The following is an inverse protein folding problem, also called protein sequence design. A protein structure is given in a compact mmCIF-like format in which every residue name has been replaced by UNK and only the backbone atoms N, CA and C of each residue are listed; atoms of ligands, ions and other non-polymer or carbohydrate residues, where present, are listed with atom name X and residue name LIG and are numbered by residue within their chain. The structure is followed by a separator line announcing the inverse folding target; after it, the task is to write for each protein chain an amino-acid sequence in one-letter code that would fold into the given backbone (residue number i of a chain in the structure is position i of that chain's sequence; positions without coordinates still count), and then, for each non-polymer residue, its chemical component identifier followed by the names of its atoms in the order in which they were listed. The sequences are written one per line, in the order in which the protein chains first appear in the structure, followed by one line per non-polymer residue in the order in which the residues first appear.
data_IF_416190162319
#
_entry.id   IF_416190162319
#
_cell.length_a   1.000
_cell.length_b   1.000
_cell.length_c   1.000
_cell.angle_alpha   90.00
_cell.angle_beta   90.00
_cell.angle_gamma   90.00
#
_symmetry.space_group_name_H-M   'P 1'
#
loop_
_entity.id
_entity.type
_entity.pdbx_description
1 polymer ?
#
# COMPACT_ATOMS: atom_id res chain seq x y z
N UNK A 1 40.89 10.87 16.43
CA UNK A 1 40.78 9.37 16.22
C UNK A 1 39.76 8.65 17.07
N UNK A 2 39.17 9.45 18.12
CA UNK A 2 38.28 8.56 18.62
C UNK A 2 36.98 8.54 17.99
N UNK A 3 36.23 9.44 17.43
CA UNK A 3 35.19 10.07 16.43
C UNK A 3 35.18 9.10 15.62
N UNK A 4 35.96 8.61 14.65
CA UNK A 4 36.55 7.67 13.52
C UNK A 4 36.20 6.43 13.92
N UNK A 5 36.53 6.14 14.58
CA UNK A 5 36.57 4.80 15.37
C UNK A 5 34.91 4.36 15.60
N UNK A 6 33.77 5.18 16.22
CA UNK A 6 32.86 5.37 16.70
C UNK A 6 32.29 5.19 15.69
N UNK A 7 32.33 5.95 14.22
CA UNK A 7 31.71 6.29 13.41
C UNK A 7 31.72 4.67 12.82
N UNK A 8 33.10 4.21 12.65
CA UNK A 8 32.64 2.44 11.80
C UNK A 8 31.91 1.82 12.63
N UNK A 9 32.15 1.53 13.96
CA UNK A 9 31.28 0.78 14.97
C UNK A 9 29.99 0.95 14.89
N UNK A 10 29.08 1.91 14.92
CA UNK A 10 27.97 2.14 14.41
C UNK A 10 27.89 1.76 13.14
N UNK A 11 28.71 1.76 12.23
CA UNK A 11 28.63 1.56 10.83
C UNK A 11 28.35 -0.21 10.71
N UNK A 12 29.22 -0.32 11.49
CA UNK A 12 28.84 -2.28 11.30
C UNK A 12 27.53 -2.78 11.80
N UNK A 13 27.17 -2.08 12.99
CA UNK A 13 26.35 -2.44 13.81
C UNK A 13 24.61 -2.05 12.90
N UNK A 14 24.61 -0.87 12.19
CA UNK A 14 23.79 -0.96 11.60
C UNK A 14 23.92 -1.80 10.38
N UNK A 15 24.70 -2.17 9.53
CA UNK A 15 24.84 -3.18 8.56
C UNK A 15 24.42 -4.85 9.16
N UNK A 16 24.75 -4.87 10.62
CA UNK A 16 24.43 -6.47 11.13
C UNK A 16 23.29 -5.87 11.65
N UNK A 17 22.35 -5.00 11.80
CA UNK A 17 20.88 -5.43 11.67
C UNK A 17 20.15 -5.14 10.61
N UNK A 18 20.49 -4.51 9.88
CA UNK A 18 19.90 -4.33 8.34
C UNK A 18 20.04 -6.18 7.84
N UNK A 19 20.75 -6.76 8.06
CA UNK A 19 20.70 -8.00 7.82
C UNK A 19 20.13 -8.87 8.40
N UNK A 20 19.90 -8.93 10.09
CA UNK A 20 19.11 -9.48 11.17
C UNK A 20 17.81 -9.08 10.44
N UNK A 21 17.44 -8.22 10.64
CA UNK A 21 16.32 -7.30 10.05
C UNK A 21 15.56 -8.25 8.62
N UNK A 22 16.41 -8.13 7.52
CA UNK A 22 16.54 -9.00 6.52
C UNK A 22 15.46 -9.82 6.57
N UNK A 23 16.69 -10.59 7.37
CA UNK A 23 16.66 -12.26 7.25
C UNK A 23 15.33 -13.16 8.27
N UNK A 24 15.30 -12.09 9.38
CA UNK A 24 14.09 -12.32 10.06
C UNK A 24 12.61 -12.13 9.51
N UNK A 25 12.80 -10.58 9.37
CA UNK A 25 11.94 -9.91 8.60
C UNK A 25 11.11 -10.94 7.30
N UNK A 26 12.21 -11.40 6.23
CA UNK A 26 11.77 -12.52 5.50
C UNK A 26 11.08 -13.87 5.88
N UNK A 27 12.15 -14.48 7.27
CA UNK A 27 11.30 -15.49 7.50
C UNK A 27 9.56 -15.24 8.23
N UNK A 28 9.40 -14.27 8.99
CA UNK A 28 8.44 -14.18 9.34
C UNK A 28 7.16 -13.32 8.36
N UNK A 29 7.75 -12.82 7.28
CA UNK A 29 6.87 -12.46 5.94
C UNK A 29 6.33 -14.00 5.50
N UNK A 30 6.85 -14.81 5.39
CA UNK A 30 6.66 -16.13 4.86
C UNK A 30 6.22 -17.35 5.40
N UNK A 31 5.79 -17.00 6.54
CA UNK A 31 5.47 -17.95 7.65
C UNK A 31 4.12 -17.21 7.67
N UNK A 32 3.68 -16.17 7.75
CA UNK A 32 2.64 -15.71 7.84
C UNK A 32 1.69 -15.71 6.78
N UNK A 33 2.27 -16.74 6.00
CA UNK A 33 1.63 -16.90 4.25
C UNK A 33 0.53 -17.91 4.85
N UNK A 34 0.83 -18.32 6.35
CA UNK A 34 -0.26 -19.28 6.68
C UNK A 34 -1.15 -18.85 7.69
N UNK A 35 -2.69 -18.72 7.56
CA UNK A 35 -3.65 -17.86 8.46
C UNK A 35 -3.65 -18.25 9.26
N UNK A 36 -3.05 -19.34 10.09
CA UNK A 36 -3.06 -19.89 11.41
C UNK A 36 -2.01 -18.61 12.20
N UNK A 37 -0.91 -18.85 11.75
CA UNK A 37 0.17 -17.86 11.56
C UNK A 37 0.04 -16.64 12.32
N UNK A 38 -1.06 -15.94 11.32
CA UNK A 38 -1.56 -15.00 11.11
C UNK A 38 -2.44 -14.69 12.78
N UNK A 39 -3.23 -15.84 12.49
CA UNK A 39 -4.33 -15.72 13.79
C UNK A 39 -3.44 -15.61 15.08
N UNK A 40 -2.56 -16.39 15.18
CA UNK A 40 -1.42 -16.60 16.43
C UNK A 40 -1.05 -14.70 17.00
N UNK A 41 -0.22 -14.33 16.12
CA UNK A 41 0.32 -13.00 15.61
C UNK A 41 -0.78 -11.99 16.21
N UNK A 42 -1.86 -11.81 15.70
CA UNK A 42 -2.85 -10.74 15.82
C UNK A 42 -3.72 -10.95 17.45
N UNK A 43 -3.62 -12.39 17.69
CA UNK A 43 -4.06 -11.86 19.44
C UNK A 43 -2.89 -12.04 20.75
N UNK A 44 -1.45 -12.03 20.21
CA UNK A 44 -0.62 -11.22 21.05
C UNK A 44 -0.39 -9.81 20.85
N UNK A 45 -0.52 -9.71 22.33
CA UNK A 45 -0.82 -7.86 22.74
C UNK A 45 0.54 -7.28 22.41
N UNK A 46 1.40 -8.15 21.60
CA UNK A 46 2.82 -7.66 20.84
C UNK A 46 2.72 -6.69 19.69
N UNK A 47 1.45 -6.91 19.21
CA UNK A 47 1.04 -5.93 17.32
C UNK A 47 1.58 -4.45 17.35
N UNK A 48 1.28 -4.05 18.48
CA UNK A 48 1.57 -2.46 19.05
C UNK A 48 3.47 -2.48 18.84
N UNK A 49 3.87 -3.18 19.40
CA UNK A 49 5.06 -3.00 19.65
C UNK A 49 6.11 -3.07 18.40
N UNK A 50 5.35 -4.39 17.62
CA UNK A 50 5.66 -4.62 16.04
C UNK A 50 6.20 -3.45 15.04
N UNK A 51 4.61 -2.77 15.71
CA UNK A 51 4.16 -1.89 14.43
C UNK A 51 5.12 -0.45 14.79
N UNK A 52 5.62 -0.45 16.19
CA UNK A 52 6.48 1.09 16.05
C UNK A 52 7.58 0.75 15.81
N UNK A 53 8.55 -0.75 15.75
CA UNK A 53 9.32 -1.11 15.04
C UNK A 53 9.00 -0.76 13.73
N UNK A 54 8.24 -1.30 12.79
CA UNK A 54 8.04 -0.95 11.52
C UNK A 54 7.91 0.53 11.00
N UNK A 55 6.83 1.22 12.06
CA UNK A 55 7.10 2.87 11.82
C UNK A 55 8.79 3.39 11.97
N UNK A 56 9.54 2.87 12.88
CA UNK A 56 11.14 3.24 12.55
C UNK A 56 11.87 2.79 11.53
N UNK A 57 11.49 1.68 11.11
CA UNK A 57 12.29 1.31 10.29
C UNK A 57 11.82 1.65 8.69
N UNK A 58 10.44 2.04 8.59
CA UNK A 58 9.99 2.43 7.25
C UNK A 58 10.20 4.21 7.26
N UNK A 59 10.52 4.75 8.47
CA UNK A 59 10.59 6.21 8.92
C UNK A 59 12.11 6.63 7.86
N UNK A 60 13.10 5.61 8.84
CA UNK A 60 14.23 5.69 8.40
C UNK A 60 14.37 5.41 7.20
N UNK A 61 14.01 4.52 6.67
CA UNK A 61 14.16 4.48 4.76
C UNK A 61 13.61 5.46 4.31
N UNK A 62 12.53 5.61 4.17
CA UNK A 62 12.13 6.97 3.83
C UNK A 62 12.78 8.58 3.41
N UNK A 63 13.34 9.16 5.12
CA UNK A 63 14.06 9.40 4.64
C UNK A 63 15.44 9.62 4.20
N UNK A 64 16.45 8.16 4.17
CA UNK A 64 17.38 8.31 3.89
C UNK A 64 17.37 8.19 2.10
N UNK A 65 16.46 7.57 1.76
CA UNK A 65 16.01 8.15 -0.12
C UNK A 65 15.13 9.24 -0.52
N UNK A 66 14.34 9.47 0.56
CA UNK A 66 13.13 10.83 -0.07
C UNK A 66 12.31 10.10 -1.21
N UNK A 67 12.64 11.18 -2.13
CA UNK A 67 12.08 10.61 -3.04
C UNK A 67 12.69 9.82 -4.82
N UNK A 68 13.67 8.93 -4.06
CA UNK A 68 14.54 7.80 -5.22
C UNK A 68 14.18 6.54 -4.46
N UNK A 69 13.51 5.97 -4.29
CA UNK A 69 13.37 4.50 -3.70
C UNK A 69 14.17 3.93 -4.61
N UNK A 70 15.20 3.08 -4.27
CA UNK A 70 15.89 2.32 -5.02
C UNK A 70 15.22 1.08 -5.91
N UNK A 71 15.92 0.50 -6.76
CA UNK A 71 15.50 -0.60 -7.46
C UNK A 71 16.05 -1.96 -7.37
N UNK A 72 17.20 -1.77 -6.65
CA UNK A 72 17.84 -2.89 -6.60
C UNK A 72 17.26 -3.99 -5.54
N UNK A 73 17.48 -5.07 -5.31
CA UNK A 73 17.36 -5.98 -4.01
C UNK A 73 18.71 -6.14 -3.24
N UNK A 74 18.59 -5.11 -2.33
CA UNK A 74 19.75 -5.19 -1.39
C UNK A 74 19.13 -5.63 0.14
N UNK A 75 19.79 -6.38 1.02
CA UNK A 75 19.07 -6.83 2.20
C UNK A 75 18.33 -5.75 2.96
N UNK A 76 18.76 -4.30 2.61
CA UNK A 76 17.63 -3.83 3.51
C UNK A 76 16.42 -3.07 2.23
N UNK A 77 16.55 -2.96 0.92
CA UNK A 77 15.03 -3.19 0.04
C UNK A 77 14.11 -4.04 0.92
N UNK A 78 14.77 -5.46 1.09
CA UNK A 78 14.20 -6.91 0.84
C UNK A 78 13.75 -6.92 2.79
N UNK A 79 14.59 -6.37 3.80
CA UNK A 79 13.49 -5.90 4.91
C UNK A 79 12.67 -5.11 4.91
N UNK A 80 12.31 -3.95 3.80
CA UNK A 80 11.49 -3.23 3.69
C UNK A 80 10.44 -3.53 3.32
N UNK A 81 10.95 -4.54 2.51
CA UNK A 81 9.25 -5.33 1.30
C UNK A 81 8.76 -6.39 2.10
N UNK A 82 9.62 -7.09 3.37
CA UNK A 82 9.56 -8.13 4.23
C UNK A 82 8.89 -7.42 5.14
N UNK A 83 8.99 -6.05 5.75
CA UNK A 83 7.47 -5.91 6.73
C UNK A 83 6.40 -5.40 5.89
N UNK A 84 6.44 -4.74 4.52
CA UNK A 84 5.03 -4.58 3.94
C UNK A 84 4.41 -5.25 3.49
N UNK A 85 5.15 -6.91 3.13
CA UNK A 85 4.26 -7.70 3.03
C UNK A 85 3.86 -8.56 3.98
N UNK A 86 4.36 -8.38 5.18
CA UNK A 86 3.83 -8.68 6.47
C UNK A 86 2.91 -8.38 6.79
N UNK A 87 2.54 -6.48 6.92
CA UNK A 87 1.02 -5.82 6.95
C UNK A 87 0.15 -6.75 5.88
N UNK A 88 0.74 -7.16 4.84
CA UNK A 88 -0.35 -7.75 3.60
C UNK A 88 -0.54 -8.63 3.96
N UNK A 89 -0.13 -9.12 5.12
CA UNK A 89 -0.83 -10.49 5.14
C UNK A 89 -1.26 -10.53 6.62
N UNK A 90 -0.94 -9.87 7.23
CA UNK A 90 -1.80 -9.41 8.70
C UNK A 90 -3.10 -9.06 8.70
N UNK A 91 -3.34 -8.23 7.27
CA UNK A 91 -4.08 -7.27 6.73
C UNK A 91 -5.39 -8.47 6.09
N UNK A 92 -5.30 -9.44 6.19
CA UNK A 92 -6.08 -10.96 5.49
C UNK A 92 -6.65 -11.38 6.60
N UNK A 93 -6.92 -11.20 7.83
CA UNK A 93 -7.77 -11.14 8.72
C UNK A 93 -8.45 -9.96 9.04
N UNK A 94 -9.70 -10.04 9.95
CA UNK A 94 -10.67 -8.75 9.83
C UNK A 94 -9.93 -7.75 11.53
N UNK A 95 -9.46 -8.79 12.02
CA UNK A 95 -8.36 -8.30 13.48
C UNK A 95 -7.39 -7.11 12.72
N UNK A 96 -6.37 -7.80 11.86
CA UNK A 96 -5.82 -6.95 11.07
C UNK A 96 -5.73 -5.64 10.27
N UNK A 97 -6.87 -6.37 9.73
CA UNK A 97 -7.60 -4.80 9.20
C UNK A 97 -8.07 -3.57 9.80
N UNK A 98 -8.83 -4.18 11.01
CA UNK A 98 -8.83 -3.00 12.10
C UNK A 98 -8.00 -2.63 12.71
N UNK A 99 -6.71 -3.31 13.36
CA UNK A 99 -5.82 -2.91 13.95
C UNK A 99 -5.04 -1.53 12.62
N UNK A 100 -4.98 -2.12 11.68
CA UNK A 100 -4.23 -0.95 10.45
C UNK A 100 -4.95 -0.01 10.23
N UNK A 101 -6.51 -0.14 10.00
CA UNK A 101 -7.43 1.07 9.87
C UNK A 101 -7.48 1.74 10.66
N UNK A 102 -7.64 1.46 11.88
CA UNK A 102 -8.33 2.50 13.15
C UNK A 102 -6.97 2.75 14.26
N UNK A 103 -6.31 1.85 14.66
CA UNK A 103 -5.00 2.02 15.88
C UNK A 103 -4.53 3.14 15.22
N UNK A 104 -3.91 3.94 15.80
CA UNK A 104 -2.67 5.34 15.57
C UNK A 104 -1.44 4.40 15.01
N UNK A 105 -1.01 3.76 15.99
CA UNK A 105 0.70 3.47 15.14
C UNK A 105 0.59 2.07 13.43
N UNK A 106 -0.92 1.26 13.80
CA UNK A 106 -1.24 1.00 12.31
C UNK A 106 -1.52 1.99 11.78
N UNK A 107 -2.22 2.76 11.57
CA UNK A 107 -2.64 3.92 10.67
C UNK A 107 -1.46 5.04 10.39
N UNK A 108 -0.14 4.87 10.81
CA UNK A 108 0.71 5.58 10.62
C UNK A 108 1.68 4.38 9.73
N UNK A 109 1.94 3.21 10.37
CA UNK A 109 2.51 2.44 9.46
C UNK A 109 1.67 2.21 8.14
N UNK A 110 0.15 2.20 7.39
CA UNK A 110 0.04 2.64 6.02
C UNK A 110 0.14 3.68 5.46
N UNK A 111 0.03 5.11 6.00
CA UNK A 111 0.46 6.34 5.89
C UNK A 111 2.00 6.03 5.20
N UNK A 112 3.05 5.04 6.06
CA UNK A 112 4.19 5.07 5.32
C UNK A 112 4.65 4.62 4.54
N UNK A 113 3.78 3.05 4.51
CA UNK A 113 3.37 2.28 2.87
C UNK A 113 2.49 3.14 1.59
N UNK A 114 2.29 4.27 2.12
CA UNK A 114 1.43 5.09 0.69
C UNK A 114 2.96 6.18 0.02
N UNK A 115 3.48 6.67 1.45
CA UNK A 115 4.59 7.14 1.13
C UNK A 115 5.40 6.51 0.24
N UNK A 116 5.88 5.12 0.26
CA UNK A 116 7.09 4.67 -0.49
C UNK A 116 6.28 4.00 -1.43
N UNK A 117 5.28 4.05 -2.05
CA UNK A 117 4.16 3.65 -2.90
C UNK A 117 4.19 4.74 -4.53
N UNK A 118 4.28 5.96 -3.49
CA UNK A 118 3.98 7.60 -4.06
C UNK A 118 5.49 7.55 -4.61
N UNK A 119 6.31 7.14 -3.62
CA UNK A 119 7.92 7.79 -4.38
C UNK A 119 8.65 6.75 -4.97
N UNK A 120 8.12 5.83 -5.23
CA UNK A 120 8.58 4.35 -6.16
C UNK A 120 8.26 4.82 -7.81
N UNK A 121 8.86 4.88 -8.71
CA UNK A 121 8.71 5.25 -10.08
C UNK A 121 8.04 3.77 -10.43
N UNK A 122 7.18 4.21 -11.50
CA UNK A 122 6.21 3.22 -12.29
C UNK A 122 6.59 2.63 -13.01
N UNK A 123 8.23 1.98 -13.55
CA UNK A 123 8.48 0.94 -14.03
C UNK A 123 7.76 -0.20 -13.59
N UNK A 124 7.65 -1.01 -15.29
CA UNK A 124 6.76 -2.30 -14.79
C UNK A 124 7.18 -3.07 -14.18
N UNK A 125 6.78 -3.69 -13.30
CA UNK A 125 7.25 -5.57 -12.43
C UNK A 125 7.48 -4.78 -10.93
N UNK A 126 7.27 -3.63 -10.48
CA UNK A 126 8.20 -3.02 -9.42
C UNK A 126 7.29 -3.37 -8.22
N UNK A 127 8.32 -4.77 -7.57
CA UNK A 127 7.84 -5.24 -6.42
C UNK A 127 7.55 -4.32 -5.47
N UNK A 128 8.01 -2.92 -5.10
CA UNK A 128 7.49 -2.43 -4.07
C UNK A 128 5.95 -1.76 -4.03
N UNK A 129 5.45 -1.41 -5.50
CA UNK A 129 4.23 -1.19 -6.10
C UNK A 129 3.18 -2.44 -5.67
N UNK A 130 3.70 -3.22 -5.97
CA UNK A 130 3.14 -4.88 -5.76
C UNK A 130 2.21 -5.41 -4.51
N UNK A 131 3.14 -5.15 -3.72
CA UNK A 131 3.68 -5.39 -2.35
C UNK A 131 2.96 -4.54 -1.51
N UNK A 132 2.90 -3.34 -1.77
CA UNK A 132 2.35 -1.96 -1.36
C UNK A 132 0.50 -2.12 -1.60
N UNK A 133 0.52 -2.07 -2.83
CA UNK A 133 -0.88 -2.35 -3.37
C UNK A 133 -1.57 -3.57 -2.88
N UNK A 134 -0.88 -4.81 -2.44
CA UNK A 134 -1.63 -5.50 -1.70
C UNK A 134 -1.94 -5.33 -0.30
N UNK A 135 -1.03 -4.53 0.25
CA UNK A 135 -1.37 -4.10 1.15
C UNK A 135 -2.29 -3.18 2.02
N UNK A 136 -2.20 -2.33 0.96
CA UNK A 136 -3.06 -0.85 1.41
C UNK A 136 -4.55 -1.75 0.79
N UNK A 137 -4.82 -2.24 -0.20
CA UNK A 137 -6.01 -3.46 -0.57
C UNK A 137 -6.89 -3.91 0.38
N UNK A 138 -5.94 -4.84 1.05
CA UNK A 138 -6.39 -5.37 2.18
C UNK A 138 -6.70 -4.52 3.57
N UNK A 139 -5.91 -4.02 3.80
CA UNK A 139 -6.82 -2.66 4.53
C UNK A 139 -8.06 -2.22 4.66
N UNK A 140 -7.97 -1.46 2.81
CA UNK A 140 -9.12 -0.66 2.32
C UNK A 140 -10.35 -1.29 2.60
N UNK A 141 -10.49 -2.93 2.65
CA UNK A 141 -11.82 -3.80 2.44
C UNK A 141 -12.45 -3.88 3.90
N UNK A 142 -11.46 -2.98 4.82
CA UNK A 142 -12.35 -2.67 6.30
C UNK A 142 -13.75 -2.22 6.25
N UNK A 143 -14.80 -2.90 6.51
CA UNK A 143 -16.49 -2.19 5.83
C UNK A 143 -16.15 -0.90 7.12
N UNK A 144 -16.08 -0.63 8.14
CA UNK A 144 -15.89 0.14 9.87
C UNK A 144 -15.53 1.99 8.75
N UNK A 145 -15.23 1.91 7.51
CA UNK A 145 -15.48 3.34 7.46
C UNK A 145 -14.34 4.24 7.63
N UNK A 146 -13.46 3.92 8.57
CA UNK A 146 -12.49 4.87 9.45
C UNK A 146 -11.10 5.06 8.82
N UNK A 147 -11.33 4.24 7.30
CA UNK A 147 -9.98 4.47 6.31
C UNK A 147 -9.65 5.21 5.42
N UNK A 148 -10.58 6.40 5.84
CA UNK A 148 -10.85 7.90 4.50
C UNK A 148 -9.37 8.32 4.33
N UNK A 149 -8.58 8.48 5.67
CA UNK A 149 -6.76 8.35 5.50
C UNK A 149 -6.18 8.16 4.24
N UNK A 150 -6.54 6.70 3.98
CA UNK A 150 -5.57 6.15 2.93
C UNK A 150 -6.07 7.27 1.24
N UNK A 151 -6.88 7.90 1.10
CA UNK A 151 -7.46 8.99 0.08
C UNK A 151 -6.46 9.96 0.11
N UNK A 152 -5.65 9.98 -0.87
CA UNK A 152 -4.94 11.46 -0.76
C UNK A 152 -4.47 11.37 -2.86
N UNK A 153 -3.96 12.77 -2.65
CA UNK A 153 -3.91 13.08 -4.55
C UNK A 153 -2.47 12.41 -4.44
N UNK A 154 -1.57 12.24 -3.98
CA UNK A 154 -0.36 11.68 -4.25
C UNK A 154 -0.23 10.09 -4.46
N UNK A 155 -0.97 9.65 -3.81
CA UNK A 155 -2.00 7.88 -4.03
C UNK A 155 -2.62 8.05 -5.24
N UNK A 156 -3.26 8.93 -5.67
CA UNK A 156 -4.62 8.47 -6.75
C UNK A 156 -3.61 8.71 -7.80
N UNK A 157 -2.61 10.26 -7.90
CA UNK A 157 -1.13 9.88 -8.89
C UNK A 157 -0.80 8.58 -9.37
N UNK A 158 -0.21 7.97 -8.34
CA UNK A 158 0.51 6.50 -8.68
C UNK A 158 -0.69 5.58 -9.05
N UNK A 159 -1.72 5.52 -8.36
CA UNK A 159 -2.58 4.73 -9.07
C UNK A 159 -3.02 4.46 -10.90
N UNK A 160 -3.02 6.57 -11.12
CA UNK A 160 -3.46 6.47 -12.40
C UNK A 160 -1.76 5.77 -13.32
N UNK A 161 -0.80 6.66 -13.17
CA UNK A 161 0.36 6.20 -13.68
C UNK A 161 0.53 4.88 -14.02
N UNK A 162 0.35 3.93 -12.77
CA UNK A 162 0.30 2.64 -12.87
C UNK A 162 -0.36 1.87 -13.68
N UNK A 163 -1.97 2.01 -13.80
CA UNK A 163 -2.99 2.12 -14.42
C UNK A 163 -2.82 2.40 -16.10
N UNK A 164 -2.07 3.00 -16.23
CA UNK A 164 -1.47 3.71 -17.45
C UNK A 164 -0.25 2.98 -18.29
N UNK A 165 0.37 2.21 -17.46
CA UNK A 165 1.55 2.07 -17.80
C UNK A 165 1.77 1.28 -19.28
N UNK A 166 1.72 1.18 -20.42
CA UNK A 166 1.59 1.28 -21.37
C UNK A 166 2.96 -0.41 -21.84
N UNK A 167 3.73 -0.31 -21.43
CA UNK A 167 4.66 -0.88 -21.24
C UNK A 167 4.69 -2.26 -20.55
N UNK A 168 3.76 -2.51 -19.63
CA UNK A 168 3.67 -3.72 -19.04
C UNK A 168 3.52 -4.73 -19.73
N UNK A 169 4.70 -5.38 -19.68
CA UNK A 169 4.41 -6.60 -20.55
C UNK A 169 4.05 -7.88 -19.58
N UNK A 170 3.02 -8.55 -20.01
CA UNK A 170 2.11 -10.06 -18.86
C UNK A 170 3.32 -10.79 -18.55
N UNK A 171 4.17 -10.57 -17.06
CA UNK A 171 5.02 -11.55 -16.61
C UNK A 171 4.76 -11.77 -15.48
N UNK A 172 3.42 -11.74 -14.70
CA UNK A 172 3.27 -11.46 -13.32
C UNK A 172 1.61 -11.14 -12.76
N UNK A 173 1.28 -11.47 -11.78
CA UNK A 173 0.36 -10.74 -10.83
C UNK A 173 0.10 -9.45 -11.44
N UNK A 174 -0.71 -8.34 -11.91
CA UNK A 174 -0.20 -7.33 -12.63
C UNK A 174 -0.50 -6.07 -11.71
N UNK A 175 0.64 -5.59 -11.69
CA UNK A 175 0.58 -4.14 -10.85
C UNK A 175 -0.20 -3.46 -11.17
N UNK A 176 -1.10 -3.57 -12.54
CA UNK A 176 -2.02 -2.67 -13.11
C UNK A 176 -3.35 -3.32 -12.45
N UNK A 177 -3.54 -4.59 -11.95
CA UNK A 177 -4.61 -5.00 -11.25
C UNK A 177 -5.17 -5.33 -10.44
N UNK A 178 -3.64 -4.76 -9.58
CA UNK A 178 -3.55 -4.66 -7.88
C UNK A 178 -3.84 -3.04 -7.73
N UNK A 179 -3.66 -1.74 -8.68
CA UNK A 179 -3.54 -0.96 -8.60
C UNK A 179 -5.54 -0.69 -8.58
N UNK A 180 -5.64 -1.59 -9.60
CA UNK A 180 -7.47 -1.10 -10.43
C UNK A 180 -7.88 -1.74 -9.03
N UNK A 181 -7.61 -2.71 -8.15
CA UNK A 181 -8.36 -3.45 -7.18
C UNK A 181 -8.07 -2.55 -5.89
N UNK A 182 -7.09 -1.80 -5.46
CA UNK A 182 -7.07 -0.78 -4.63
C UNK A 182 -7.69 0.22 -4.85
N UNK A 183 -8.05 1.09 -6.08
CA UNK A 183 -8.68 2.08 -6.94
C UNK A 183 -10.23 2.14 -6.39
N UNK A 184 -10.82 0.50 -6.92
CA UNK A 184 -12.21 0.11 -6.55
C UNK A 184 -12.22 -0.02 -5.11
N UNK A 185 -11.87 -0.92 -4.55
CA UNK A 185 -11.78 -0.84 -2.82
C UNK A 185 -11.65 0.74 -2.17
N UNK A 186 -10.73 1.56 -2.52
CA UNK A 186 -11.29 2.96 -1.69
C UNK A 186 -12.70 3.55 -2.07
N UNK A 187 -13.13 3.53 -3.40
CA UNK A 187 -13.96 4.03 -3.84
C UNK A 187 -15.17 3.73 -3.16
N UNK A 188 -15.18 1.92 -2.70
CA UNK A 188 -16.56 1.57 -2.54
C UNK A 188 -16.30 1.36 -0.85
N UNK A 189 -15.23 1.02 -0.47
CA UNK A 189 -15.26 0.97 1.37
C UNK A 189 -14.64 2.20 1.99
N UNK A 190 -13.68 3.32 1.27
CA UNK A 190 -13.40 4.00 2.06
C UNK A 190 -13.62 5.54 1.53
N UNK A 191 -14.28 5.41 0.91
CA UNK A 191 -14.71 7.17 0.35
C UNK A 191 -15.90 7.80 1.13
N UNK A 192 -15.49 8.58 1.51
CA UNK A 192 -16.30 9.99 2.37
C UNK A 192 -16.66 10.98 1.26
N UNK A 193 -17.54 11.58 1.31
CA UNK A 193 -17.96 13.04 0.66
C UNK A 193 -16.37 13.81 0.51
N UNK A 194 -15.77 13.87 0.97
CA UNK A 194 -14.91 14.87 1.55
C UNK A 194 -13.72 14.20 0.88
N UNK A 195 -13.42 12.55 0.66
CA UNK A 195 -12.34 12.08 -0.13
C UNK A 195 -13.02 12.20 -1.62
N UNK A 196 -13.68 11.81 -1.68
CA UNK A 196 -14.20 11.80 -3.36
C UNK A 196 -14.49 13.37 -4.00
N UNK A 197 -14.23 14.14 -3.60
CA UNK A 197 -13.88 15.02 -4.37
C UNK A 197 -12.44 15.14 -5.00
N UNK A 198 -11.47 14.39 -4.13
CA UNK A 198 -10.31 14.09 -4.25
C UNK A 198 -9.83 13.03 -5.25
N UNK A 199 -10.80 11.96 -4.88
CA UNK A 199 -10.65 11.00 -6.50
C UNK A 199 -11.71 11.35 -7.68
N UNK A 200 -12.52 12.36 -7.79
CA UNK A 200 -13.10 12.93 -8.33
C UNK A 200 -12.42 13.76 -9.43
N UNK A 201 -11.82 14.75 -8.92
CA UNK A 201 -10.40 15.40 -9.25
C UNK A 201 -9.63 14.75 -10.33
N UNK A 202 -9.01 13.74 -9.49
CA UNK A 202 -7.33 12.83 -10.02
C UNK A 202 -7.76 11.95 -10.62
N UNK A 203 -8.34 11.52 -10.49
CA UNK A 203 -8.75 9.89 -11.39
C UNK A 203 -8.93 10.00 -12.66
N UNK A 204 -7.83 9.69 -13.83
CA UNK A 204 -8.24 9.63 -14.99
C UNK A 204 -9.09 8.58 -15.56
N UNK A 205 -10.72 8.91 -15.65
CA UNK A 205 -11.31 8.30 -16.01
C UNK A 205 -11.53 7.53 -17.46
N UNK A 206 -10.96 8.67 -18.63
CA UNK A 206 -10.43 8.63 -19.55
C UNK A 206 -9.98 7.34 -19.87
N UNK A 207 -9.10 6.70 -19.59
CA UNK A 207 -8.03 5.85 -18.81
C UNK A 207 -8.60 4.67 -18.66
N UNK A 208 -9.25 4.61 -17.44
CA UNK A 208 -10.57 2.99 -17.03
C UNK A 208 -11.35 3.36 -18.69
N UNK A 209 -12.05 4.25 -19.45
CA UNK A 209 -12.77 3.68 -20.26
C UNK A 209 -12.01 3.20 -21.48
N UNK A 210 -11.12 3.28 -21.32
CA UNK A 210 -10.14 2.20 -22.48
C UNK A 210 -9.78 0.73 -22.16
N UNK A 211 -9.51 0.79 -20.95
CA UNK A 211 -9.50 -0.96 -20.26
C UNK A 211 -10.92 -1.50 -20.37
N UNK A 212 -12.05 -0.74 -20.59
CA UNK A 212 -13.53 -1.77 -20.51
C UNK A 212 -13.48 -2.10 -22.23
N UNK A 213 -12.19 -2.08 -22.92
CA UNK A 213 -11.79 -2.75 -24.40
C UNK A 213 -10.71 -3.67 -24.30
N UNK A 214 -10.04 -3.86 -23.21
CA UNK A 214 -8.90 -4.86 -23.05
C UNK A 214 -8.59 -6.25 -23.03
N UNK A 215 -7.87 -6.69 -23.64
CA UNK A 215 -7.99 -8.34 -24.06
C UNK A 215 -8.29 -8.95 -22.60
N UNK A 216 -7.24 -8.85 -21.47
CA UNK A 216 -7.66 -9.03 -20.34
C UNK A 216 -8.81 -8.74 -19.66
N UNK A 217 -9.52 -10.05 -19.21
CA UNK A 217 -10.82 -10.06 -18.97
C UNK A 217 -11.11 -9.62 -17.81
N UNK A 218 -10.20 -10.17 -16.71
CA UNK A 218 -9.87 -9.48 -15.42
C UNK A 218 -9.98 -7.95 -15.29
N UNK A 219 -8.97 -7.44 -15.96
CA UNK A 219 -8.88 -6.24 -16.19
C UNK A 219 -9.97 -5.28 -16.31
N UNK A 220 -10.52 -5.84 -17.70
CA UNK A 220 -11.62 -5.11 -18.68
C UNK A 220 -13.12 -5.25 -17.54
N UNK A 221 -13.47 -6.11 -16.58
CA UNK A 221 -14.47 -6.19 -15.59
C UNK A 221 -13.81 -5.22 -14.75
N UNK A 222 -12.64 -4.84 -13.88
CA UNK A 222 -12.84 -4.47 -12.52
C UNK A 222 -13.13 -3.03 -13.50
N UNK A 223 -12.67 -2.30 -14.68
CA UNK A 223 -12.49 -1.22 -14.75
C UNK A 223 -13.83 -1.06 -15.27
N UNK A 224 -14.54 -1.68 -15.52
CA UNK A 224 -16.71 -1.06 -15.98
C UNK A 224 -16.89 -0.99 -14.50
N UNK A 225 -16.40 -1.88 -13.69
CA UNK A 225 -17.05 -1.59 -11.99
C UNK A 225 -16.86 -0.23 -11.37
N UNK A 226 -15.63 0.40 -11.34
CA UNK A 226 -14.90 1.26 -11.22
C UNK A 226 -15.59 2.22 -11.82
N UNK A 227 -16.18 2.82 -13.03
CA UNK A 227 -16.80 3.42 -13.65
C UNK A 227 -18.14 3.51 -13.27
N UNK A 228 -18.93 2.48 -13.30
CA UNK A 228 -20.45 2.47 -12.34
C UNK A 228 -20.21 2.93 -10.82
N UNK A 229 -19.27 2.39 -10.20
CA UNK A 229 -19.34 2.87 -9.02
C UNK A 229 -19.15 4.61 -8.76
N UNK A 230 -17.94 4.93 -9.48
CA UNK A 230 -17.81 6.74 -9.87
C UNK A 230 -19.25 7.36 -10.10
N UNK A 231 -19.91 6.78 -10.97
CA UNK A 231 -21.78 7.21 -11.27
C UNK A 231 -22.06 7.36 -10.02
N UNK A 232 -22.58 6.32 -9.48
CA UNK A 232 -23.26 5.63 -7.97
C UNK A 232 -22.95 6.51 -7.16
N UNK A 233 -21.23 6.95 -6.76
CA UNK A 233 -20.83 7.95 -5.73
C UNK A 233 -21.27 9.41 -5.98
N UNK A 234 -20.97 9.79 -7.34
CA UNK A 234 -21.89 10.69 -7.84
C UNK A 234 -23.05 11.26 -7.33
N UNK A 235 -23.87 10.43 -7.72
CA UNK A 235 -25.20 10.37 -7.52
C UNK A 235 -24.88 10.50 -5.63
N UNK A 236 -24.71 9.42 -5.25
CA UNK A 236 -24.72 9.64 -3.95
C UNK A 236 -24.21 11.42 -2.89
N UNK A 237 -22.94 11.98 -3.77
CA UNK A 237 -22.46 12.90 -3.50
C UNK A 237 -22.62 14.47 -3.15
N UNK A 238 -23.57 14.55 -4.45
CA UNK A 238 -23.49 15.61 -5.61
C UNK A 238 -25.05 15.80 -5.66
N UNK A 239 -26.02 14.83 -5.47
CA UNK A 239 -27.27 15.28 -5.83
C UNK A 239 -27.95 15.84 -4.72
N UNK A 240 -27.71 16.22 -3.72
CA UNK A 240 -28.22 16.73 -2.97
C UNK A 240 -28.09 18.37 -2.74
N UNK A 241 -28.53 18.98 -3.50
CA UNK A 241 -28.71 20.67 -3.81
C UNK A 241 -29.55 20.77 -4.86
N UNK A 242 -30.60 20.31 -4.45
CA UNK A 242 -31.77 21.02 -5.30
C UNK A 242 -33.11 20.91 -3.93
N UNK A 243 -33.99 21.71 -3.86
CA UNK A 243 -34.89 21.98 -3.09
C UNK A 243 -34.94 22.55 -1.40
N UNK A 244 -34.32 24.11 -1.40
CA UNK A 244 -35.19 24.89 -0.72
C UNK A 244 -34.91 26.05 -1.22
#
# INVERSE_FOLDING_TARGET
MKTTKLQSQLKIQAAFLTKVGATLGHYLWKITQVPDIVNIILREDKLTKLSEIMVNVLTSFIDTYQSKIPTTDTEETMFILSIIGLVANLSTEDRGRQFFSQNNIGKNVIKLIMTIVTHTSSSSGNQWKKISYVALYNVSIFSNGSSGFMIDAGLVKALNDDIEDRNNTMTGPDQRCFALKLLHSLLRNVCTKTTYNIMKNNVRLSSLVKLTSAVDTEIKTIAQIILEDFRKANEKFETKIIMS
#
